data_IF_095211794862
#
_entry.id   IF_095211794862
#
_cell.length_a   1.000
_cell.length_b   1.000
_cell.length_c   1.000
_cell.angle_alpha   90.00
_cell.angle_beta   90.00
_cell.angle_gamma   90.00
#
_symmetry.space_group_name_H-M   'P 1'
#
loop_
_entity.id
_entity.type
_entity.pdbx_description
1 polymer ?
#
# COMPACT_ATOMS: atom_id res chain seq x y z
N UNK A 1 16.92 -32.16 0.13
CA UNK A 1 15.49 -31.74 0.61
C UNK A 1 15.64 -31.54 2.35
N UNK A 2 15.84 -30.93 2.62
CA UNK A 2 16.26 -30.34 4.44
C UNK A 2 15.05 -30.56 5.21
N UNK A 3 14.78 -31.69 6.11
CA UNK A 3 13.28 -31.35 6.87
C UNK A 3 13.76 -30.26 7.98
N UNK A 4 12.45 -29.28 7.06
CA UNK A 4 12.49 -28.25 8.10
C UNK A 4 11.95 -28.56 9.38
N UNK A 5 12.51 -28.46 10.61
CA UNK A 5 11.78 -28.18 12.05
C UNK A 5 10.78 -27.62 12.02
N UNK A 6 9.53 -28.56 12.48
CA UNK A 6 8.03 -28.09 12.76
C UNK A 6 8.09 -26.73 12.77
N UNK A 7 8.27 -26.58 14.05
CA UNK A 7 8.58 -25.11 14.38
C UNK A 7 8.78 -23.88 13.36
N UNK A 8 9.77 -24.43 12.02
CA UNK A 8 9.90 -23.47 10.87
C UNK A 8 9.06 -23.48 10.07
N UNK A 9 8.55 -24.66 9.64
CA UNK A 9 7.44 -24.40 8.51
C UNK A 9 6.34 -23.38 9.16
N UNK A 10 5.81 -23.79 10.47
CA UNK A 10 4.92 -22.57 11.32
C UNK A 10 5.69 -21.66 11.19
N UNK A 11 6.53 -20.95 11.54
CA UNK A 11 7.36 -19.63 11.53
C UNK A 11 6.97 -18.78 10.07
N UNK A 12 7.31 -19.90 9.23
CA UNK A 12 7.46 -19.84 7.39
C UNK A 12 6.15 -18.91 7.21
N UNK A 13 4.84 -20.09 7.56
CA UNK A 13 3.38 -19.56 7.52
C UNK A 13 2.58 -18.58 7.71
N UNK A 14 3.54 -18.28 9.37
CA UNK A 14 2.85 -16.93 10.30
C UNK A 14 3.76 -15.84 9.31
N UNK A 15 4.55 -15.95 8.73
CA UNK A 15 5.27 -14.34 7.93
C UNK A 15 4.73 -14.72 6.72
N UNK A 16 4.24 -15.76 6.04
CA UNK A 16 3.42 -15.54 4.71
C UNK A 16 2.20 -14.55 5.16
N UNK A 17 1.56 -15.61 6.15
CA UNK A 17 0.07 -15.28 6.75
C UNK A 17 -0.11 -13.13 7.04
N UNK A 18 0.78 -13.02 7.65
CA UNK A 18 1.34 -11.63 8.07
C UNK A 18 1.49 -10.66 6.57
N UNK A 19 2.52 -10.81 5.96
CA UNK A 19 2.53 -10.27 4.64
C UNK A 19 1.01 -10.14 4.02
N UNK A 20 0.42 -11.43 3.96
CA UNK A 20 -1.13 -11.18 3.42
C UNK A 20 -1.94 -9.68 3.59
N UNK A 21 -2.00 -9.94 5.29
CA UNK A 21 -2.38 -9.28 6.16
C UNK A 21 -2.31 -7.46 6.33
N UNK A 22 -0.78 -7.23 6.11
CA UNK A 22 -0.46 -6.30 5.81
C UNK A 22 -0.66 -5.44 4.35
N UNK A 23 -0.54 -6.37 3.51
CA UNK A 23 -1.25 -6.00 2.15
C UNK A 23 -2.51 -6.06 2.08
N UNK A 24 -3.34 -6.90 2.60
CA UNK A 24 -5.36 -5.98 3.04
C UNK A 24 -5.20 -5.09 3.72
N UNK A 25 -4.13 -5.03 4.73
CA UNK A 25 -4.65 -3.81 5.63
C UNK A 25 -4.28 -2.35 4.60
N UNK A 26 -2.90 -2.47 3.78
CA UNK A 26 -2.53 -0.94 2.93
C UNK A 26 -3.65 -0.77 1.82
N UNK A 27 -4.35 -2.00 1.28
CA UNK A 27 -4.76 -1.45 0.39
C UNK A 27 -6.80 -0.82 1.06
N UNK A 28 -7.09 -1.56 2.22
CA UNK A 28 -8.02 -1.04 2.70
C UNK A 28 -8.00 0.58 3.56
N UNK A 29 -7.00 0.85 3.68
CA UNK A 29 -6.48 2.38 3.81
C UNK A 29 -6.18 3.05 2.63
N UNK A 30 -6.49 2.34 1.42
CA UNK A 30 -6.01 3.01 0.02
C UNK A 30 -7.44 3.10 -0.69
N UNK A 31 -8.39 2.22 0.21
CA UNK A 31 -9.70 2.31 -0.76
C UNK A 31 -10.45 3.32 0.30
N UNK A 32 -10.27 3.23 1.68
CA UNK A 32 -11.02 4.32 2.23
C UNK A 32 -10.35 6.14 1.82
N UNK A 33 -9.20 6.16 1.82
CA UNK A 33 -8.76 7.46 1.18
C UNK A 33 -9.21 7.77 -0.35
N UNK A 34 -9.54 6.88 -0.98
CA UNK A 34 -10.13 7.32 -2.36
C UNK A 34 -11.63 7.14 -2.07
N UNK A 35 -12.07 6.70 -1.36
CA UNK A 35 -13.85 7.25 -0.78
C UNK A 35 -13.84 8.41 -0.48
N UNK A 36 -12.55 8.53 0.53
CA UNK A 36 -12.82 10.04 0.64
C UNK A 36 -12.47 11.19 -0.14
N UNK A 37 -11.72 10.76 -0.92
CA UNK A 37 -11.33 11.70 -1.56
C UNK A 37 -12.55 11.99 -2.56
N UNK A 38 -13.31 11.13 -3.11
CA UNK A 38 -14.65 10.95 -4.14
C UNK A 38 -15.25 11.93 -3.25
N UNK A 39 -15.35 11.73 -1.97
CA UNK A 39 -16.62 12.17 -1.09
C UNK A 39 -16.47 13.65 -1.03
N UNK A 40 -15.02 14.27 -0.96
CA UNK A 40 -14.51 15.51 -0.90
C UNK A 40 -15.06 15.94 -2.35
N UNK A 41 -14.99 15.73 -3.11
CA UNK A 41 -14.34 15.80 -4.48
C UNK A 41 -16.31 16.39 -5.30
N UNK A 42 -17.19 15.91 -4.68
CA UNK A 42 -18.86 15.43 -4.36
C UNK A 42 -18.85 16.74 -3.98
N UNK A 43 -18.80 17.19 -2.96
CA UNK A 43 -18.87 18.01 -1.67
C UNK A 43 -18.47 19.44 -2.69
N UNK A 44 -16.89 19.38 -3.30
CA UNK A 44 -16.42 20.86 -4.12
C UNK A 44 -17.66 20.80 -5.13
N UNK A 45 -17.77 19.76 -5.84
CA UNK A 45 -18.50 20.22 -6.74
C UNK A 45 -19.81 20.81 -6.64
N UNK A 46 -20.64 19.96 -5.86
CA UNK A 46 -22.14 20.52 -5.56
C UNK A 46 -21.96 22.01 -5.01
N UNK A 47 -20.84 22.52 -3.66
CA UNK A 47 -21.13 23.53 -3.08
C UNK A 47 -20.57 24.82 -4.04
N UNK A 48 -19.75 24.12 -5.24
CA UNK A 48 -19.35 25.34 -6.22
C UNK A 48 -20.38 25.52 -7.09
N UNK A 49 -21.31 24.50 -7.98
CA UNK A 49 -22.36 24.46 -8.26
C UNK A 49 -23.59 25.51 -7.74
N UNK A 50 -23.98 25.09 -6.33
CA UNK A 50 -25.18 26.13 -6.00
C UNK A 50 -24.42 27.46 -5.30
N UNK A 51 -23.51 27.88 -5.95
CA UNK A 51 -22.42 29.21 -5.38
C UNK A 51 -22.14 29.61 -3.86
N UNK A 52 -22.52 28.48 -3.03
CA UNK A 52 -22.30 28.18 -1.66
C UNK A 52 -20.31 28.75 -1.39
N UNK A 53 -19.58 28.26 -2.81
CA UNK A 53 -17.89 27.81 -2.39
C UNK A 53 -17.36 28.98 -3.79
N UNK A 54 -16.49 29.93 -3.15
CA UNK A 54 -16.20 30.77 -3.55
C UNK A 54 -14.73 29.98 -4.18
N UNK A 55 -14.42 30.62 -5.58
CA UNK A 55 -13.02 30.17 -6.21
C UNK A 55 -11.86 29.70 -5.16
N UNK A 56 -11.38 30.47 -4.36
CA UNK A 56 -10.83 29.91 -3.19
C UNK A 56 -10.75 29.15 -2.05
N UNK A 57 -11.88 29.15 -1.96
CA UNK A 57 -12.07 27.58 -1.04
C UNK A 57 -12.23 26.20 -1.80
N UNK A 58 -12.65 26.57 -2.97
CA UNK A 58 -12.32 25.43 -4.38
C UNK A 58 -10.90 24.83 -4.33
N UNK A 59 -10.21 26.07 -4.53
CA UNK A 59 -8.74 25.44 -4.61
C UNK A 59 -7.84 24.77 -3.16
N UNK A 60 -8.14 25.19 -2.23
CA UNK A 60 -8.22 24.97 -1.40
C UNK A 60 -8.51 23.17 -0.77
N UNK A 61 -9.62 23.23 -1.37
CA UNK A 61 -10.56 21.68 -1.00
C UNK A 61 -9.85 20.54 -1.99
N UNK A 62 -9.41 21.34 -3.38
CA UNK A 62 -8.72 20.10 -4.28
C UNK A 62 -7.52 20.03 -3.49
N UNK A 63 -6.37 21.25 -3.07
CA UNK A 63 -5.41 20.40 -2.07
C UNK A 63 -5.21 19.56 -1.29
N UNK A 64 -6.72 19.62 -0.52
CA UNK A 64 -6.34 18.62 0.48
C UNK A 64 -6.56 17.52 -0.02
N UNK A 65 -7.81 17.27 -0.67
CA UNK A 65 -7.89 15.87 -1.80
C UNK A 65 -7.05 15.35 -2.06
N UNK A 66 -5.57 16.46 -2.89
CA UNK A 66 -4.50 15.78 -3.11
C UNK A 66 -3.63 14.66 -1.99
N UNK A 67 -3.97 15.48 -1.04
CA UNK A 67 -3.16 15.56 0.30
C UNK A 67 -3.69 14.31 0.81
N UNK A 68 -4.80 13.78 0.95
CA UNK A 68 -5.43 12.86 1.37
C UNK A 68 -5.39 11.44 0.53
N UNK A 69 -5.23 11.42 -0.92
CA UNK A 69 -4.62 11.04 -1.81
C UNK A 69 -3.01 10.57 -1.63
N UNK A 70 -2.26 11.04 -1.26
CA UNK A 70 -0.44 11.07 -0.82
C UNK A 70 -0.59 10.39 0.35
N UNK A 71 -1.66 10.85 1.41
CA UNK A 71 -1.57 9.84 2.69
C UNK A 71 -1.90 8.20 2.33
N UNK A 72 -3.34 8.11 1.71
CA UNK A 72 -3.55 7.02 1.24
C UNK A 72 -2.63 6.00 0.72
N UNK A 73 -2.15 6.57 -0.59
CA UNK A 73 -1.20 5.80 -1.50
C UNK A 73 0.11 5.50 -0.60
N UNK A 74 0.74 6.34 -0.13
CA UNK A 74 2.10 6.13 0.51
C UNK A 74 2.07 4.64 1.14
N UNK A 75 1.26 4.36 2.31
CA UNK A 75 1.54 2.96 2.69
C UNK A 75 1.20 1.52 2.09
N UNK A 76 -0.03 2.02 1.18
CA UNK A 76 0.35 0.78 -0.22
C UNK A 76 1.44 0.93 -1.14
N UNK A 77 1.66 1.78 -1.95
CA UNK A 77 3.46 1.64 -2.44
C UNK A 77 4.61 1.09 -1.26
N UNK A 78 4.58 1.66 -0.17
CA UNK A 78 5.84 1.46 0.79
C UNK A 78 5.16 -0.11 0.82
N UNK A 79 3.76 -1.10 1.57
CA UNK A 79 4.30 -2.27 1.42
C UNK A 79 4.37 -3.13 0.00
N UNK A 80 4.07 -2.76 -0.81
CA UNK A 80 4.02 -3.38 -2.28
C UNK A 80 5.96 -3.72 -2.48
N UNK A 81 6.48 -2.30 -2.56
CA UNK A 81 7.92 -2.33 -3.01
C UNK A 81 8.51 -2.99 -2.18
N UNK A 82 8.41 -3.13 -0.76
CA UNK A 82 8.46 -4.46 0.42
C UNK A 82 8.81 -5.71 -0.05
N UNK A 83 7.12 -5.81 -0.15
CA UNK A 83 7.44 -7.46 -0.93
C UNK A 83 7.67 -7.83 -1.80
N UNK A 84 7.78 -6.53 -2.97
CA UNK A 84 8.64 -6.86 -4.96
C UNK A 84 9.88 -7.12 -4.58
N UNK A 85 10.39 -6.49 -3.43
CA UNK A 85 12.03 -7.00 -2.88
C UNK A 85 12.23 -7.57 -2.26
N UNK A 86 11.50 -8.30 -1.78
CA UNK A 86 12.06 -9.59 -0.72
C UNK A 86 11.86 -10.86 -1.72
N UNK A 87 10.81 -10.60 -2.76
CA UNK A 87 10.50 -11.90 -3.78
C UNK A 87 11.79 -11.82 -4.73
N UNK A 88 12.00 -10.24 -5.40
CA UNK A 88 13.38 -10.72 -6.21
C UNK A 88 14.71 -10.69 -5.14
N UNK A 89 14.74 -10.93 -3.91
CA UNK A 89 16.33 -11.33 -3.08
C UNK A 89 15.72 -12.72 -2.96
N UNK A 90 14.75 -13.46 -3.03
CA UNK A 90 14.47 -14.79 -2.76
C UNK A 90 14.77 -15.36 -4.61
N UNK A 91 14.14 -14.54 -5.71
CA UNK A 91 14.68 -15.05 -6.99
C UNK A 91 15.95 -14.89 -7.50
N UNK A 92 17.07 -13.97 -6.84
CA UNK A 92 18.52 -13.91 -6.68
C UNK A 92 19.48 -15.06 -6.09
N UNK A 93 18.91 -15.55 -4.85
CA UNK A 93 19.19 -16.41 -3.99
C UNK A 93 19.14 -17.90 -4.76
N UNK A 94 17.72 -17.77 -5.24
CA UNK A 94 17.98 -19.25 -6.22
C UNK A 94 18.32 -19.18 -7.85
N UNK A 95 18.46 -18.04 -8.12
CA UNK A 95 19.54 -18.06 -9.66
C UNK A 95 20.72 -17.56 -9.49
N UNK A 96 21.30 -17.48 -8.12
CA UNK A 96 22.87 -17.12 -8.14
C UNK A 96 23.21 -18.88 -7.55
N UNK A 97 23.74 -19.60 -8.73
CA UNK A 97 24.69 -20.98 -8.33
C UNK A 97 25.60 -21.19 -7.11
N UNK A 98 25.52 -21.36 -6.31
CA UNK A 98 26.43 -21.56 -5.13
C UNK A 98 27.95 -21.94 -5.61
N UNK A 99 28.57 -20.46 -5.65
CA UNK A 99 29.81 -20.55 -5.75
C UNK A 99 30.53 -21.32 -4.23
N UNK A 100 31.31 -22.52 -4.95
CA UNK A 100 31.78 -23.60 -3.46
C UNK A 100 33.08 -22.23 -2.63
N UNK A 101 32.63 -22.23 -1.34
CA UNK A 101 33.59 -21.59 -0.46
C UNK A 101 34.67 -22.04 -0.65
N UNK A 102 35.99 -21.63 -0.96
CA UNK A 102 37.04 -21.98 -1.06
C UNK A 102 37.25 -21.76 0.24
#
# INVERSE_FOLDING_TARGET
MKMLTKNQEKALDLEIEKSRLNREKSMLVLNKSLLLYFSFLFVAIVGFISGNLGRQTLNILVFIGFGILFIGTWPYVKTMKAEEKKLDDIIKELNEPKKPKK
#
